data_IF_365658066063
#
_entry.id   IF_365658066063
#
_cell.length_a   1.000
_cell.length_b   1.000
_cell.length_c   1.000
_cell.angle_alpha   90.00
_cell.angle_beta   90.00
_cell.angle_gamma   90.00
#
_symmetry.space_group_name_H-M   'P 1'
#
loop_
_entity.id
_entity.type
_entity.pdbx_description
1 polymer ?
#
# COMPACT_ATOMS: atom_id res chain seq x y z
N UNK A 1 13.46 -1.02 -41.77
CA UNK A 1 13.95 -1.52 -41.04
C UNK A 1 13.70 -2.33 -39.14
N UNK A 2 13.55 -3.07 -39.84
CA UNK A 2 12.76 -3.86 -38.29
C UNK A 2 13.55 -3.66 -37.07
N UNK A 3 12.95 -3.00 -36.70
CA UNK A 3 13.52 -2.62 -35.25
C UNK A 3 13.39 -4.28 -34.19
N UNK A 4 14.71 -4.75 -34.05
CA UNK A 4 15.26 -6.35 -33.99
C UNK A 4 14.68 -6.04 -32.12
N UNK A 5 13.83 -6.58 -31.81
CA UNK A 5 12.99 -6.72 -30.22
C UNK A 5 13.77 -7.27 -29.62
N UNK A 6 14.62 -6.22 -28.98
CA UNK A 6 15.47 -6.60 -27.81
C UNK A 6 15.43 -7.67 -26.98
N UNK A 7 15.78 -8.78 -27.11
CA UNK A 7 15.03 -9.57 -25.66
C UNK A 7 15.11 -9.09 -24.34
N UNK A 8 14.13 -9.78 -23.37
CA UNK A 8 14.17 -9.18 -22.44
C UNK A 8 15.40 -9.72 -21.53
N UNK A 9 15.73 -9.11 -20.84
CA UNK A 9 17.10 -9.71 -19.61
C UNK A 9 16.38 -10.83 -18.66
N UNK A 10 16.87 -10.93 -18.30
CA UNK A 10 16.85 -11.83 -16.80
C UNK A 10 15.99 -11.45 -15.71
N UNK A 11 16.40 -10.48 -15.37
CA UNK A 11 15.73 -9.13 -14.31
C UNK A 11 14.72 -8.90 -14.71
N UNK A 12 14.37 -8.81 -16.05
CA UNK A 12 13.01 -8.29 -16.43
C UNK A 12 12.15 -8.88 -16.70
N UNK A 13 12.23 -10.55 -16.77
CA UNK A 13 11.60 -11.38 -16.25
C UNK A 13 10.90 -11.68 -15.24
N UNK A 14 11.96 -11.59 -14.50
CA UNK A 14 11.74 -11.72 -12.75
C UNK A 14 10.52 -11.22 -12.70
N UNK A 15 10.86 -9.72 -12.86
CA UNK A 15 9.79 -8.57 -12.27
C UNK A 15 8.66 -9.18 -12.63
N UNK A 16 8.32 -9.06 -14.21
CA UNK A 16 6.91 -9.72 -14.69
C UNK A 16 6.38 -10.69 -13.76
N UNK A 17 7.31 -11.57 -13.26
CA UNK A 17 6.96 -12.74 -12.74
C UNK A 17 6.18 -12.48 -11.35
N UNK A 18 6.82 -11.90 -10.63
CA UNK A 18 6.91 -10.83 -9.77
C UNK A 18 5.71 -10.15 -9.34
N UNK A 19 5.46 -9.53 -10.41
CA UNK A 19 3.62 -8.61 -10.67
C UNK A 19 2.59 -9.37 -11.01
N UNK A 20 3.71 -10.43 -11.48
CA UNK A 20 2.11 -11.74 -11.19
C UNK A 20 1.70 -12.31 -9.98
N UNK A 21 2.86 -12.92 -9.59
CA UNK A 21 2.05 -12.75 -7.78
C UNK A 21 1.81 -12.02 -7.10
N UNK A 22 1.44 -10.95 -6.95
CA UNK A 22 1.10 -9.47 -6.57
C UNK A 22 -0.53 -10.08 -6.61
N UNK A 23 -0.89 -10.36 -7.97
CA UNK A 23 -2.27 -10.61 -8.35
C UNK A 23 -3.26 -11.28 -7.03
N UNK A 24 -2.68 -12.89 -6.77
CA UNK A 24 -2.76 -13.61 -5.70
C UNK A 24 -3.18 -12.79 -4.87
N UNK A 25 -2.70 -12.09 -3.48
CA UNK A 25 -2.84 -11.01 -2.60
C UNK A 25 -3.03 -12.18 -1.62
N UNK A 26 -3.84 -12.17 -0.66
CA UNK A 26 -4.43 -12.98 0.92
C UNK A 26 -4.42 -14.60 0.19
N UNK A 27 -5.19 -14.73 -0.70
CA UNK A 27 -5.49 -16.00 -1.39
C UNK A 27 -4.43 -17.24 -1.33
N UNK A 28 -3.46 -16.67 -1.81
CA UNK A 28 -2.23 -17.92 -1.66
C UNK A 28 -1.14 -17.39 -0.42
N UNK A 29 -1.40 -18.12 0.46
CA UNK A 29 -0.59 -17.74 1.48
C UNK A 29 -0.15 -19.46 2.72
N UNK A 30 1.03 -19.17 2.96
CA UNK A 30 1.65 -20.37 3.66
C UNK A 30 1.81 -20.10 5.25
N UNK A 31 1.25 -20.67 6.27
CA UNK A 31 1.49 -20.78 7.44
C UNK A 31 2.04 -21.61 7.64
N UNK A 32 3.38 -20.72 8.58
CA UNK A 32 4.28 -21.53 9.34
C UNK A 32 4.14 -21.52 10.53
N UNK A 33 2.93 -21.18 11.21
CA UNK A 33 2.74 -21.42 12.84
C UNK A 33 2.51 -19.81 13.09
N UNK A 34 1.90 -19.90 14.29
CA UNK A 34 1.54 -18.91 15.29
C UNK A 34 1.45 -17.15 14.24
N UNK A 35 0.88 -17.74 13.35
CA UNK A 35 -0.10 -16.10 12.10
C UNK A 35 1.62 -15.67 12.15
N UNK A 36 2.68 -16.65 11.51
CA UNK A 36 3.81 -16.04 10.31
C UNK A 36 3.28 -16.58 9.34
N UNK A 37 3.00 -16.03 8.19
CA UNK A 37 2.50 -16.13 6.82
C UNK A 37 3.50 -15.38 5.78
N UNK A 38 3.83 -16.31 4.95
CA UNK A 38 5.02 -15.90 3.94
C UNK A 38 4.07 -16.29 2.20
N UNK A 39 4.10 -15.49 1.59
CA UNK A 39 3.31 -15.43 0.40
C UNK A 39 3.91 -15.52 -0.90
N UNK A 40 3.54 -15.86 -1.91
CA UNK A 40 4.17 -16.19 -3.34
C UNK A 40 5.16 -14.71 -3.81
N UNK A 41 4.26 -13.24 -2.98
CA UNK A 41 5.09 -12.74 -3.58
C UNK A 41 6.05 -12.10 -2.92
N UNK A 42 6.24 -12.14 -1.67
CA UNK A 42 7.80 -12.27 -0.85
C UNK A 42 9.00 -13.15 -1.07
N UNK A 43 8.55 -14.80 -2.06
CA UNK A 43 9.52 -15.83 -2.22
C UNK A 43 9.95 -14.70 -3.88
N UNK A 44 8.72 -14.40 -4.43
CA UNK A 44 9.48 -13.25 -5.67
C UNK A 44 10.10 -12.28 -5.42
N UNK A 45 9.66 -11.34 -4.70
CA UNK A 45 10.77 -10.26 -4.26
C UNK A 45 11.85 -10.52 -3.86
N UNK A 46 12.71 -11.81 -3.22
CA UNK A 46 13.50 -12.38 -2.76
C UNK A 46 14.45 -12.51 -3.97
N UNK A 47 14.14 -13.48 -4.83
CA UNK A 47 14.79 -13.90 -6.25
C UNK A 47 14.93 -12.50 -6.96
N UNK A 48 14.16 -11.64 -7.23
CA UNK A 48 13.66 -10.75 -7.74
C UNK A 48 15.08 -9.68 -7.36
N UNK A 49 15.11 -9.45 -6.26
CA UNK A 49 16.41 -8.70 -5.28
C UNK A 49 17.65 -9.30 -4.98
N UNK A 50 17.65 -10.77 -5.08
CA UNK A 50 19.21 -11.49 -5.15
C UNK A 50 19.70 -11.20 -6.43
N UNK A 51 18.92 -11.53 -7.89
CA UNK A 51 18.82 -11.31 -9.19
C UNK A 51 19.70 -9.71 -9.30
N UNK A 52 19.07 -8.86 -8.65
CA UNK A 52 19.28 -7.90 -9.03
C UNK A 52 20.68 -7.09 -8.50
N UNK A 53 21.03 -7.61 -6.49
CA UNK A 53 22.18 -7.41 -5.94
C UNK A 53 23.20 -8.04 -6.96
N UNK A 54 23.17 -9.24 -7.77
CA UNK A 54 24.21 -9.63 -8.50
C UNK A 54 24.40 -8.80 -10.23
N UNK A 55 23.64 -8.25 -10.37
CA UNK A 55 23.64 -7.47 -11.51
C UNK A 55 24.13 -5.83 -11.49
N UNK A 56 23.90 -5.25 -10.31
CA UNK A 56 24.73 -4.24 -9.96
C UNK A 56 25.76 -4.32 -8.70
N UNK A 57 26.56 -5.47 -8.60
CA UNK A 57 27.27 -6.02 -7.66
C UNK A 57 28.67 -4.85 -7.57
N UNK A 58 29.24 -4.07 -9.25
CA UNK A 58 30.07 -3.40 -9.33
C UNK A 58 29.22 -1.62 -9.14
N UNK A 59 28.26 -1.85 -9.22
CA UNK A 59 27.66 -0.25 -9.66
C UNK A 59 26.83 0.30 -8.48
N UNK A 60 26.44 -0.56 -7.72
CA UNK A 60 25.57 -0.37 -6.22
C UNK A 60 25.69 0.97 -5.69
N UNK A 61 27.18 1.69 -5.47
CA UNK A 61 27.24 2.15 -4.86
C UNK A 61 26.81 3.54 -5.71
N UNK A 62 26.87 3.47 -6.97
CA UNK A 62 26.26 5.00 -7.53
C UNK A 62 24.91 4.50 -7.89
N UNK A 63 24.08 3.68 -7.78
CA UNK A 63 22.63 3.38 -7.72
C UNK A 63 22.11 3.99 -6.17
N UNK A 64 22.59 3.01 -5.68
CA UNK A 64 21.73 3.51 -3.76
C UNK A 64 22.54 4.66 -3.43
N UNK A 65 23.42 5.01 -2.11
CA UNK A 65 23.88 6.23 -1.88
C UNK A 65 23.90 7.44 -2.40
N UNK A 66 23.90 7.92 -3.96
CA UNK A 66 23.65 9.13 -4.73
C UNK A 66 22.11 9.30 -4.33
N UNK A 67 21.36 8.05 -4.00
CA UNK A 67 19.98 8.92 -4.20
C UNK A 67 19.76 9.52 -2.68
N UNK A 68 18.91 10.92 -2.97
CA UNK A 68 18.33 11.58 -1.44
C UNK A 68 16.84 10.91 -0.96
N UNK A 69 16.88 9.50 -1.17
CA UNK A 69 15.70 8.48 -0.04
C UNK A 69 16.81 7.75 0.48
N UNK A 70 17.97 7.19 0.36
CA UNK A 70 19.08 6.68 0.80
C UNK A 70 18.91 6.63 2.48
N UNK A 71 19.62 8.13 2.70
CA UNK A 71 19.76 8.60 4.29
C UNK A 71 17.72 7.95 5.25
N UNK A 72 17.10 8.89 4.59
CA UNK A 72 15.49 8.43 5.18
C UNK A 72 15.51 6.95 5.10
N UNK A 73 15.72 6.28 4.21
CA UNK A 73 15.18 4.84 4.35
C UNK A 73 16.53 4.58 5.34
N UNK A 74 17.50 4.41 5.47
CA UNK A 74 18.61 3.80 6.01
C UNK A 74 18.55 4.30 7.52
N UNK A 75 18.28 5.18 7.65
CA UNK A 75 17.79 5.90 9.16
C UNK A 75 16.14 4.95 9.96
N UNK A 76 15.44 5.03 8.60
CA UNK A 76 13.94 4.33 9.25
C UNK A 76 14.77 2.91 9.69
N UNK A 77 15.22 2.19 8.78
CA UNK A 77 15.94 0.79 9.05
C UNK A 77 16.80 0.54 10.14
N UNK A 78 17.71 1.39 10.30
CA UNK A 78 18.48 1.41 12.06
C UNK A 78 17.42 1.76 13.26
N UNK A 79 16.51 2.66 13.29
CA UNK A 79 15.77 2.78 14.65
C UNK A 79 14.84 2.02 14.78
N UNK A 80 14.20 1.04 13.27
CA UNK A 80 13.45 -0.14 13.54
C UNK A 80 14.24 -1.18 13.73
N UNK A 81 15.48 -1.54 13.20
CA UNK A 81 16.16 -2.40 14.35
C UNK A 81 16.67 -2.36 15.54
N UNK A 82 17.10 -0.86 15.60
CA UNK A 82 17.12 -0.79 17.22
C UNK A 82 16.64 -0.86 18.30
N UNK A 83 14.91 -0.45 17.75
CA UNK A 83 14.06 -0.88 18.90
C UNK A 83 13.63 -2.38 18.87
N UNK A 84 14.08 -3.15 17.84
CA UNK A 84 13.72 -4.29 17.99
C UNK A 84 14.77 -4.94 19.32
N UNK A 85 15.91 -4.85 18.86
CA UNK A 85 17.34 -5.30 19.77
C UNK A 85 17.16 -4.71 20.99
N UNK A 86 16.91 -3.19 21.43
CA UNK A 86 16.07 -2.84 22.98
C UNK A 86 15.39 -3.88 23.52
N UNK A 87 14.35 -4.02 22.66
CA UNK A 87 13.17 -4.95 23.08
C UNK A 87 13.38 -6.50 23.19
N UNK A 88 14.76 -6.99 23.16
CA UNK A 88 14.98 -8.57 23.10
C UNK A 88 14.21 -9.47 24.00
N UNK A 89 14.44 -8.64 25.11
CA UNK A 89 14.69 -9.47 26.35
C UNK A 89 13.07 -9.54 26.47
N UNK A 90 11.99 -8.63 26.13
CA UNK A 90 11.18 -8.76 26.61
C UNK A 90 10.08 -9.97 25.82
N UNK A 91 10.11 -10.65 25.10
CA UNK A 91 9.17 -11.64 23.92
C UNK A 91 10.73 -12.91 23.96
N UNK A 92 9.69 -13.59 23.59
CA UNK A 92 10.29 -15.02 23.00
C UNK A 92 11.20 -15.04 21.90
N UNK A 93 12.21 -16.12 21.67
CA UNK A 93 12.87 -15.96 20.92
C UNK A 93 11.93 -16.17 19.33
N UNK A 94 10.66 -16.83 19.31
CA UNK A 94 10.14 -17.48 18.41
C UNK A 94 9.14 -15.81 18.37
N UNK A 95 8.57 -15.18 18.78
CA UNK A 95 7.98 -13.88 18.54
C UNK A 95 9.13 -13.13 17.46
N UNK A 96 10.00 -12.76 18.70
CA UNK A 96 11.04 -12.01 17.67
C UNK A 96 11.92 -12.19 16.51
N UNK A 97 11.97 -13.64 16.31
CA UNK A 97 11.90 -14.27 14.91
C UNK A 97 10.65 -13.84 14.32
N UNK A 98 9.70 -13.96 14.07
CA UNK A 98 8.40 -13.58 13.38
C UNK A 98 8.77 -12.07 13.20
N UNK A 99 8.76 -11.00 14.98
CA UNK A 99 8.99 -9.48 14.01
C UNK A 99 9.88 -9.02 12.74
N UNK A 100 11.20 -10.12 13.52
CA UNK A 100 12.33 -9.51 12.64
C UNK A 100 12.35 -10.25 10.92
N UNK A 101 11.52 -11.16 11.07
CA UNK A 101 11.11 -11.33 9.27
C UNK A 101 10.43 -10.45 9.10
N UNK A 102 9.48 -9.88 9.39
CA UNK A 102 8.20 -8.66 8.89
C UNK A 102 9.76 -7.24 8.61
N UNK A 103 10.59 -7.31 9.70
CA UNK A 103 11.59 -5.91 9.34
C UNK A 103 11.93 -6.29 8.20
N UNK A 104 12.37 -7.45 7.77
CA UNK A 104 13.16 -8.01 6.82
C UNK A 104 12.78 -8.00 5.69
N UNK A 105 11.09 -8.31 5.60
CA UNK A 105 10.15 -7.95 4.43
C UNK A 105 9.83 -6.52 4.12
N UNK A 106 10.02 -5.66 4.71
CA UNK A 106 9.69 -4.05 4.55
C UNK A 106 11.52 -4.15 3.67
N UNK A 107 12.53 -4.19 4.41
CA UNK A 107 13.44 -3.71 3.77
C UNK A 107 13.23 -4.53 2.36
N UNK A 108 13.02 -5.38 1.95
CA UNK A 108 12.56 -6.21 0.72
C UNK A 108 11.95 -5.68 0.06
N UNK A 109 10.70 -4.90 0.35
CA UNK A 109 9.80 -4.30 -0.92
C UNK A 109 10.53 -2.66 -1.01
N UNK A 110 11.21 -1.89 0.28
CA UNK A 110 11.72 -0.47 -0.34
C UNK A 110 13.06 -0.84 -1.42
N UNK A 111 13.39 -2.31 -1.33
CA UNK A 111 14.51 -2.54 -2.43
C UNK A 111 14.35 -2.59 -3.79
N UNK A 112 12.29 -2.48 -3.89
CA UNK A 112 12.07 -2.60 -5.35
C UNK A 112 12.08 -1.23 -5.63
N UNK A 113 12.01 -0.40 -4.90
CA UNK A 113 12.36 0.92 -5.70
C UNK A 113 13.90 1.63 -6.10
N UNK A 114 14.86 0.81 -5.62
CA UNK A 114 16.33 0.73 -6.50
C UNK A 114 16.19 0.04 -7.48
N UNK A 115 15.66 -1.13 -7.68
CA UNK A 115 15.18 -2.45 -8.55
C UNK A 115 14.61 -1.35 -9.95
N UNK A 116 13.13 -1.14 -9.79
CA UNK A 116 12.42 -0.39 -10.93
C UNK A 116 13.60 1.15 -11.36
N UNK A 117 13.81 1.91 -10.07
CA UNK A 117 14.60 2.84 -10.68
C UNK A 117 16.16 2.24 -11.41
N UNK A 118 16.62 1.25 -11.33
CA UNK A 118 18.03 0.78 -12.30
C UNK A 118 17.32 0.22 -13.67
N UNK A 119 16.31 0.78 -14.03
CA UNK A 119 15.40 0.01 -15.14
C UNK A 119 15.44 1.06 -16.48
N UNK A 120 15.83 0.95 -17.52
CA UNK A 120 15.66 1.48 -19.01
C UNK A 120 14.35 2.30 -18.94
N UNK A 121 14.58 3.26 -19.69
CA UNK A 121 12.96 4.08 -19.72
C UNK A 121 12.34 3.43 -20.91
N UNK A 122 13.20 2.90 -21.84
CA UNK A 122 11.74 1.70 -22.70
C UNK A 122 11.27 0.44 -21.80
N UNK A 123 12.24 0.34 -20.60
CA UNK A 123 11.30 -0.70 -19.81
C UNK A 123 10.44 -0.20 -18.71
N UNK A 124 10.74 0.75 -18.20
CA UNK A 124 9.81 1.78 -17.01
C UNK A 124 8.30 2.16 -18.16
N UNK A 125 8.46 1.89 -19.16
CA UNK A 125 7.13 2.17 -19.88
C UNK A 125 5.92 1.10 -19.90
N UNK A 126 7.09 -0.13 -20.17
CA UNK A 126 6.21 -1.58 -20.20
C UNK A 126 5.87 -1.68 -18.71
N UNK A 127 6.53 -1.31 -17.78
CA UNK A 127 6.34 -1.42 -16.02
C UNK A 127 4.97 -0.69 -16.17
N UNK A 128 4.86 0.24 -16.44
CA UNK A 128 3.13 0.89 -16.33
C UNK A 128 1.82 0.29 -17.29
N UNK A 129 2.44 -0.23 -18.57
CA UNK A 129 1.65 -1.38 -18.89
C UNK A 129 1.28 -2.48 -17.92
N UNK A 130 2.34 -3.75 -17.65
CA UNK A 130 2.46 -4.54 -16.16
C UNK A 130 1.36 -3.65 -15.31
N UNK A 131 1.75 -3.03 -14.88
CA UNK A 131 0.70 -1.92 -13.54
C UNK A 131 -0.62 -1.92 -14.09
N UNK A 132 -1.16 -1.52 -15.11
CA UNK A 132 -2.00 -1.31 -15.49
C UNK A 132 -3.06 -3.19 -15.76
N UNK A 133 -2.05 -3.73 -16.64
CA UNK A 133 -2.63 -5.04 -16.63
C UNK A 133 -3.12 -5.95 -14.28
N UNK A 134 -2.13 -5.88 -14.01
CA UNK A 134 -2.11 -5.80 -12.64
C UNK A 134 -3.54 -5.12 -11.88
N UNK A 135 -3.68 -3.88 -11.97
CA UNK A 135 -4.75 -3.24 -11.34
C UNK A 135 -6.14 -3.90 -11.93
N UNK A 136 -5.76 -4.39 -13.43
CA UNK A 136 -7.11 -4.33 -14.20
C UNK A 136 -7.64 -5.99 -13.71
N UNK A 137 -6.32 -6.83 -13.40
CA UNK A 137 -6.77 -8.22 -13.01
C UNK A 137 -7.50 -8.29 -11.34
N UNK A 138 -6.96 -7.29 -10.79
CA UNK A 138 -7.51 -6.85 -9.30
C UNK A 138 -8.76 -6.55 -9.08
N UNK A 139 -9.17 -5.44 -10.02
CA UNK A 139 -10.85 -4.96 -10.34
C UNK A 139 -11.87 -5.90 -10.47
N UNK A 140 -10.95 -7.09 -11.65
CA UNK A 140 -12.08 -7.93 -12.76
C UNK A 140 -12.06 -9.04 -11.11
N UNK A 141 -11.17 -9.09 -10.33
CA UNK A 141 -11.18 -10.55 -9.17
C UNK A 141 -12.30 -9.55 -8.31
N UNK A 142 -12.26 -8.38 -8.18
CA UNK A 142 -13.15 -7.94 -7.23
C UNK A 142 -14.18 -7.87 -7.60
N UNK A 143 -14.69 -8.02 -8.97
CA UNK A 143 -15.86 -7.65 -8.95
C UNK A 143 -16.29 -9.25 -8.78
N UNK A 144 -15.42 -10.77 -9.64
CA UNK A 144 -15.90 -11.56 -9.53
C UNK A 144 -16.14 -12.46 -8.04
N UNK A 145 -15.47 -11.62 -7.45
CA UNK A 145 -15.42 -11.77 -5.81
C UNK A 145 -16.81 -11.54 -5.24
N UNK A 146 -16.93 -10.11 -5.48
CA UNK A 146 -18.86 -9.51 -5.54
C UNK A 146 -19.96 -9.87 -5.53
N UNK A 147 -19.89 -10.88 -6.79
CA UNK A 147 -20.97 -11.64 -7.46
C UNK A 147 -21.39 -12.50 -6.72
N UNK A 148 -19.92 -13.32 -6.81
CA UNK A 148 -20.25 -15.15 -6.83
C UNK A 148 -19.77 -15.13 -4.92
N UNK A 149 -19.00 -14.58 -4.36
CA UNK A 149 -18.31 -14.63 -3.39
C UNK A 149 -18.63 -13.47 -2.46
N UNK A 150 -19.65 -12.80 -1.55
CA UNK A 150 -20.44 -11.89 -1.10
C UNK A 150 -20.17 -12.03 0.22
N UNK A 151 -19.53 -13.03 0.75
CA UNK A 151 -20.14 -13.42 2.05
C UNK A 151 -18.74 -13.68 2.60
N UNK A 152 -17.43 -13.46 3.60
CA UNK A 152 -16.30 -13.21 4.12
C UNK A 152 -16.65 -14.45 5.89
N UNK A 153 -17.64 -14.76 6.35
CA UNK A 153 -18.01 -15.49 7.49
C UNK A 153 -17.25 -16.39 7.80
N UNK A 154 -17.96 -17.20 6.12
CA UNK A 154 -17.22 -18.97 6.13
C UNK A 154 -15.60 -18.74 6.94
N UNK A 155 -15.18 -17.85 6.63
CA UNK A 155 -13.75 -17.82 7.06
C UNK A 155 -12.94 -17.17 8.30
N UNK A 156 -14.06 -16.41 8.82
CA UNK A 156 -14.08 -16.09 10.21
C UNK A 156 -13.41 -16.68 11.18
N UNK A 157 -13.23 -18.37 11.22
CA UNK A 157 -12.44 -19.40 12.14
C UNK A 157 -10.96 -19.31 12.06
N UNK A 158 -10.59 -18.47 10.51
CA UNK A 158 -9.53 -18.52 9.93
C UNK A 158 -8.56 -17.25 10.74
N UNK A 159 -9.43 -16.36 11.43
CA UNK A 159 -8.77 -14.89 11.66
C UNK A 159 -9.50 -13.65 10.79
N UNK A 160 -10.19 -13.75 10.04
CA UNK A 160 -10.47 -12.76 8.89
C UNK A 160 -12.24 -12.06 9.72
N UNK A 161 -12.24 -11.12 9.25
CA UNK A 161 -12.74 -10.20 9.94
C UNK A 161 -14.80 -10.57 9.14
N UNK A 162 -15.49 -10.63 9.74
CA UNK A 162 -16.84 -10.64 8.56
C UNK A 162 -17.25 -9.40 7.77
N UNK A 163 -17.19 -9.74 6.56
CA UNK A 163 -17.75 -8.72 5.80
C UNK A 163 -18.71 -9.41 4.86
N UNK A 164 -19.76 -8.35 5.05
CA UNK A 164 -20.90 -9.36 4.54
C UNK A 164 -21.07 -7.62 3.01
N UNK A 165 -21.56 -8.48 1.79
CA UNK A 165 -21.81 -7.93 0.36
C UNK A 165 -21.43 -6.40 0.35
N UNK A 166 -19.70 -6.80 0.26
CA UNK A 166 -18.67 -5.53 0.14
C UNK A 166 -17.71 -6.24 -1.03
N UNK A 167 -17.18 -5.63 -1.37
CA UNK A 167 -15.86 -5.80 -2.42
C UNK A 167 -14.42 -5.81 -1.94
N UNK A 168 -14.31 -6.53 -1.87
CA UNK A 168 -12.46 -6.66 -0.88
C UNK A 168 -11.58 -7.70 -2.13
N UNK A 169 -11.74 -8.38 -3.53
CA UNK A 169 -11.05 -8.50 -4.52
C UNK A 169 -10.04 -9.76 -3.16
N UNK A 170 -8.90 -9.65 -3.86
CA UNK A 170 -7.75 -10.83 -3.70
C UNK A 170 -7.28 -10.97 -1.92
N UNK A 171 -7.60 -9.03 -1.87
CA UNK A 171 -6.88 -8.97 -0.16
C UNK A 171 -7.97 -9.32 0.89
N UNK A 172 -8.91 -10.14 0.45
CA UNK A 172 -9.97 -10.30 1.84
C UNK A 172 -10.18 -9.55 2.80
N UNK A 173 -9.67 -8.10 2.41
CA UNK A 173 -10.16 -6.95 3.53
C UNK A 173 -10.53 -5.66 2.55
N UNK A 174 -12.33 -5.15 2.85
CA UNK A 174 -12.52 -4.16 1.73
C UNK A 174 -11.65 -2.65 1.91
N UNK A 175 -11.51 -2.03 3.57
CA UNK A 175 -10.57 -1.52 3.88
C UNK A 175 -9.12 -1.23 2.87
N UNK A 176 -9.00 -2.52 2.79
CA UNK A 176 -7.31 -1.99 2.67
C UNK A 176 -7.88 -2.30 0.79
N UNK A 177 -8.57 -3.01 0.15
CA UNK A 177 -8.71 -3.05 -1.28
C UNK A 177 -9.38 -1.86 -1.61
N UNK A 178 -10.54 -0.99 -0.85
CA UNK A 178 -10.86 0.22 -1.37
C UNK A 178 -9.30 1.02 -1.61
N UNK A 179 -8.41 0.78 -0.40
CA UNK A 179 -7.25 2.18 -0.97
C UNK A 179 -6.51 1.72 -2.39
N UNK A 180 -6.09 0.40 -1.85
CA UNK A 180 -5.91 -0.40 -3.05
C UNK A 180 -6.63 0.46 -4.83
N UNK A 181 -7.55 0.47 -4.94
CA UNK A 181 -8.41 0.46 -6.03
C UNK A 181 -8.25 2.43 -6.01
N UNK A 182 -8.13 3.31 -4.96
CA UNK A 182 -8.22 4.59 -4.72
C UNK A 182 -6.75 4.57 -5.74
N UNK A 183 -5.62 4.07 -5.48
CA UNK A 183 -4.19 3.89 -5.62
C UNK A 183 -4.11 3.97 -7.20
N UNK A 184 -4.72 2.91 -7.74
CA UNK A 184 -5.14 2.38 -8.89
C UNK A 184 -5.82 3.42 -10.03
N UNK A 185 -7.08 3.87 -9.37
CA UNK A 185 -8.13 4.80 -9.98
C UNK A 185 -6.90 5.91 -10.36
N UNK A 186 -6.27 6.85 -9.21
CA UNK A 186 -5.55 7.91 -9.43
C UNK A 186 -4.24 7.26 -10.15
N UNK A 187 -3.59 5.99 -10.67
CA UNK A 187 -2.62 6.02 -11.66
C UNK A 187 -3.49 5.98 -12.72
N UNK A 188 -4.65 5.46 -13.26
CA UNK A 188 -5.29 5.38 -14.65
C UNK A 188 -5.70 6.98 -14.81
N UNK A 189 -6.20 7.84 -14.00
CA UNK A 189 -5.83 8.90 -14.27
C UNK A 189 -4.95 9.55 -14.73
N UNK A 190 -3.65 9.31 -14.16
CA UNK A 190 -2.67 9.99 -14.57
C UNK A 190 -2.04 9.12 -15.37
N UNK A 191 -2.71 8.10 -16.17
CA UNK A 191 -2.47 7.57 -17.78
C UNK A 191 -3.47 8.14 -18.73
N UNK A 192 -4.43 8.19 -18.54
CA UNK A 192 -5.40 8.87 -19.50
C UNK A 192 -4.95 10.07 -19.70
N UNK A 193 -4.62 10.86 -19.07
CA UNK A 193 -3.76 12.33 -18.67
C UNK A 193 -2.90 12.54 -19.81
N UNK A 194 -1.92 11.29 -19.40
CA UNK A 194 -0.57 11.40 -20.33
C UNK A 194 -0.69 10.75 -21.98
N UNK A 195 -2.27 9.50 -22.05
CA UNK A 195 -2.19 9.37 -23.39
C UNK A 195 -3.37 10.47 -23.96
N UNK A 196 -3.91 11.34 -23.13
CA UNK A 196 -4.62 12.51 -24.05
C UNK A 196 -3.76 13.75 -24.54
N UNK A 197 -2.71 13.57 -24.21
CA UNK A 197 -1.26 14.83 -24.74
C UNK A 197 -1.02 14.32 -25.79
N UNK A 198 -1.13 12.80 -25.84
CA UNK A 198 -0.24 12.21 -26.97
C UNK A 198 -1.23 11.95 -28.14
N UNK A 199 -2.29 12.46 -27.98
CA UNK A 199 -3.81 12.17 -28.84
C UNK A 199 -3.98 10.38 -29.24
N UNK A 200 -3.35 9.52 -28.10
CA UNK A 200 -3.52 8.24 -28.16
C UNK A 200 -4.82 7.72 -28.14
N UNK A 201 -5.37 6.72 -28.94
CA UNK A 201 -6.53 5.78 -29.28
C UNK A 201 -6.91 4.80 -27.70
N UNK A 202 -5.59 4.49 -27.21
CA UNK A 202 -5.58 3.86 -26.15
C UNK A 202 -6.61 4.34 -24.62
N UNK A 203 -7.22 5.26 -24.77
CA UNK A 203 -7.70 6.60 -23.90
C UNK A 203 -9.03 5.53 -23.70
N UNK A 204 -9.64 5.06 -25.10
CA UNK A 204 -10.67 4.35 -25.34
C UNK A 204 -10.49 2.79 -24.59
N UNK A 205 -9.94 1.79 -24.32
CA UNK A 205 -9.24 0.69 -23.55
C UNK A 205 -9.29 1.12 -21.98
N UNK A 206 -8.89 2.43 -21.63
CA UNK A 206 -8.34 2.44 -20.65
C UNK A 206 -9.66 3.48 -19.70
N UNK A 207 -10.46 4.05 -20.20
CA UNK A 207 -11.86 5.04 -20.11
C UNK A 207 -12.67 3.71 -19.14
N UNK A 208 -13.18 2.87 -19.55
CA UNK A 208 -14.06 1.89 -19.13
C UNK A 208 -13.64 1.01 -17.76
N UNK A 209 -12.11 0.52 -17.91
CA UNK A 209 -11.08 0.17 -16.31
C UNK A 209 -11.54 1.37 -15.24
N UNK A 210 -10.61 2.59 -15.83
CA UNK A 210 -11.08 3.77 -14.55
C UNK A 210 -12.44 3.94 -14.15
N UNK A 211 -13.31 4.05 -15.14
CA UNK A 211 -15.28 3.65 -14.30
C UNK A 211 -14.97 2.73 -13.38
N UNK A 212 -14.80 1.21 -14.11
CA UNK A 212 -14.99 0.46 -13.39
C UNK A 212 -13.85 0.16 -12.10
N UNK A 213 -12.80 1.05 -11.94
CA UNK A 213 -11.98 1.09 -10.68
C UNK A 213 -12.82 2.57 -9.71
N UNK A 214 -13.38 3.21 -10.63
CA UNK A 214 -14.42 4.37 -9.77
C UNK A 214 -15.52 2.95 -8.75
N UNK A 215 -15.99 3.00 -9.87
CA UNK A 215 -17.46 1.30 -9.15
C UNK A 215 -16.85 0.85 -8.20
N UNK A 216 -15.72 0.37 -8.39
CA UNK A 216 -14.73 -1.10 -7.09
C UNK A 216 -14.71 0.33 -5.69
N UNK A 217 -13.90 1.39 -5.79
CA UNK A 217 -13.95 2.10 -4.70
C UNK A 217 -15.26 2.34 -3.63
N UNK A 218 -16.24 2.48 -4.56
CA UNK A 218 -17.72 2.79 -4.00
C UNK A 218 -18.43 1.23 -3.45
N UNK A 219 -18.21 0.19 -4.27
CA UNK A 219 -18.53 -1.24 -3.53
C UNK A 219 -17.86 -1.70 -2.34
N UNK A 220 -16.46 -1.16 -2.19
CA UNK A 220 -15.62 -1.34 -1.07
C UNK A 220 -16.59 -0.90 0.45
N UNK A 221 -17.37 0.21 0.27
CA UNK A 221 -18.16 0.65 1.11
C UNK A 221 -17.20 1.34 2.46
N UNK A 222 -16.09 1.44 2.37
CA UNK A 222 -14.98 1.50 2.72
C UNK A 222 -14.67 3.65 3.23
N UNK A 223 -15.42 3.80 4.39
CA UNK A 223 -15.20 5.41 4.51
C UNK A 223 -14.09 6.00 4.63
N UNK A 224 -13.28 5.13 4.88
CA UNK A 224 -11.63 5.32 5.45
C UNK A 224 -11.05 5.51 3.63
N UNK A 225 -11.23 4.68 2.86
CA UNK A 225 -10.93 4.76 1.34
C UNK A 225 -11.75 5.61 0.38
N UNK A 226 -12.53 6.29 1.05
CA UNK A 226 -14.03 7.64 -0.02
C UNK A 226 -12.97 8.51 0.44
N UNK A 227 -12.82 8.99 2.10
CA UNK A 227 -11.81 9.61 2.33
C UNK A 227 -10.48 9.96 1.40
N UNK A 228 -10.05 8.95 1.56
CA UNK A 228 -8.62 8.74 0.98
C UNK A 228 -8.60 8.82 -0.66
N UNK A 229 -9.82 8.55 -1.07
CA UNK A 229 -10.22 8.93 -2.57
C UNK A 229 -10.35 10.41 -2.69
N UNK A 230 -11.02 11.15 -2.09
CA UNK A 230 -11.34 12.55 -1.81
C UNK A 230 -10.36 13.44 -2.01
N UNK A 231 -9.21 13.05 -1.23
CA UNK A 231 -7.89 14.14 -0.28
C UNK A 231 -7.25 13.56 -1.60
N UNK A 232 -6.83 12.21 -2.65
CA UNK A 232 -5.78 12.11 -3.70
C UNK A 232 -6.73 12.80 -4.59
N UNK A 233 -7.70 13.02 -5.15
CA UNK A 233 -8.27 13.57 -6.37
C UNK A 233 -7.89 14.82 -6.43
N UNK A 234 -8.15 15.10 -4.75
CA UNK A 234 -8.40 17.11 -4.62
C UNK A 234 -6.58 17.64 -5.14
N UNK A 235 -5.94 16.58 -4.49
CA UNK A 235 -4.37 16.75 -4.47
C UNK A 235 -4.18 16.76 -6.25
N UNK A 236 -4.78 15.63 -6.97
CA UNK A 236 -4.78 15.63 -8.19
C UNK A 236 -4.51 16.84 -9.04
N UNK A 237 -6.15 17.00 -8.56
CA UNK A 237 -6.94 18.07 -9.43
C UNK A 237 -5.81 19.38 -9.20
N UNK A 238 -5.53 19.76 -8.03
CA UNK A 238 -5.05 20.95 -7.73
C UNK A 238 -3.24 20.88 -8.78
N UNK A 239 -2.43 19.68 -8.51
CA UNK A 239 -1.18 19.64 -9.39
C UNK A 239 -1.74 19.60 -10.86
N UNK A 240 -2.65 19.22 -11.39
CA UNK A 240 -2.71 19.28 -12.71
C UNK A 240 -3.74 20.11 -13.10
N UNK A 241 -3.81 21.17 -12.41
CA UNK A 241 -4.94 22.43 -12.68
C UNK A 241 -6.14 21.80 -13.12
N UNK A 242 -7.45 21.29 -12.93
CA UNK A 242 -8.30 20.02 -13.32
C UNK A 242 -9.09 19.78 -12.30
N UNK A 243 -9.57 21.48 -11.38
CA UNK A 243 -10.34 21.29 -10.39
C UNK A 243 -11.69 20.73 -10.58
N UNK A 244 -12.14 20.84 -12.26
CA UNK A 244 -13.43 20.09 -12.20
C UNK A 244 -13.57 18.40 -11.98
N UNK A 245 -12.37 17.50 -12.06
CA UNK A 245 -12.10 16.48 -11.64
C UNK A 245 -12.55 16.34 -10.04
N UNK A 246 -12.30 16.73 -9.34
CA UNK A 246 -12.40 17.00 -7.85
C UNK A 246 -13.92 17.13 -7.31
N UNK A 247 -14.80 18.23 -7.97
CA UNK A 247 -15.99 18.29 -8.41
C UNK A 247 -17.20 17.44 -8.68
N UNK A 248 -16.57 16.94 -9.89
CA UNK A 248 -17.56 15.39 -10.46
C UNK A 248 -17.34 14.47 -9.50
N UNK A 249 -15.95 14.10 -8.60
CA UNK A 249 -16.19 13.26 -7.81
C UNK A 249 -16.93 13.36 -6.73
N UNK A 250 -17.05 14.87 -6.00
CA UNK A 250 -17.86 15.23 -4.94
C UNK A 250 -19.56 14.75 -5.36
N UNK A 251 -19.75 15.41 -6.82
CA UNK A 251 -20.86 15.12 -7.04
C UNK A 251 -21.09 13.85 -7.27
N UNK A 252 -20.74 12.55 -7.84
CA UNK A 252 -20.59 11.23 -7.84
C UNK A 252 -21.27 10.92 -6.52
N UNK A 253 -19.94 11.41 -5.60
CA UNK A 253 -20.38 11.14 -4.21
C UNK A 253 -21.64 11.28 -3.02
N UNK A 254 -21.71 12.33 -3.82
CA UNK A 254 -23.01 12.88 -3.27
C UNK A 254 -24.71 11.77 -3.59
N UNK A 255 -24.04 11.59 -4.91
CA UNK A 255 -25.39 10.98 -5.58
C UNK A 255 -24.91 9.32 -4.89
N UNK A 256 -24.22 8.99 -4.90
CA UNK A 256 -23.73 7.70 -4.16
C UNK A 256 -24.55 7.49 -2.69
N UNK A 257 -24.11 8.40 -1.81
CA UNK A 257 -24.84 8.11 -0.68
C UNK A 257 -26.23 8.83 -0.57
N UNK A 258 -26.62 9.10 -1.29
CA UNK A 258 -28.37 9.66 -1.46
C UNK A 258 -28.77 8.27 -2.13
N UNK A 259 -28.45 7.41 -3.04
CA UNK A 259 -28.44 6.30 -3.13
C UNK A 259 -28.70 5.45 -2.14
N UNK A 260 -27.80 5.22 -1.53
CA UNK A 260 -27.13 3.78 -0.55
C UNK A 260 -27.76 3.95 0.56
N UNK A 261 -28.14 5.68 0.54
CA UNK A 261 -28.75 5.71 2.48
C UNK A 261 -30.07 4.57 2.82
N UNK A 262 -30.70 4.12 1.39
CA UNK A 262 -31.67 3.41 1.63
C UNK A 262 -31.50 1.83 1.65
N UNK A 263 -30.54 1.43 2.11
CA UNK A 263 -30.04 0.72 2.39
C UNK A 263 -29.00 0.14 3.50
N UNK A 264 -28.84 1.42 4.46
CA UNK A 264 -28.06 1.36 5.66
C UNK A 264 -29.24 0.65 6.56
N UNK A 265 -30.00 -0.15 6.76
CA UNK A 265 -30.35 -1.30 7.41
C UNK A 265 -29.26 -2.46 7.94
N UNK A 266 -28.69 -2.43 6.30
CA UNK A 266 -27.53 -3.38 6.44
C UNK A 266 -26.26 -3.07 6.92
N UNK A 267 -25.92 -3.28 8.08
CA UNK A 267 -24.79 -2.58 9.28
C UNK A 267 -23.25 -3.30 8.19
N UNK A 268 -23.18 -3.64 7.50
CA UNK A 268 -21.53 -3.50 6.74
C UNK A 268 -21.77 -2.50 5.78
N UNK A 269 -22.96 -2.57 5.10
CA UNK A 269 -22.90 -0.86 4.12
C UNK A 269 -23.25 -0.05 4.41
N UNK A 270 -23.68 0.14 5.53
CA UNK A 270 -23.67 1.45 6.73
C UNK A 270 -22.61 2.41 6.67
N UNK A 271 -22.72 3.60 6.01
CA UNK A 271 -21.72 4.77 5.92
C UNK A 271 -21.78 5.12 7.26
N UNK A 272 -23.08 5.16 7.77
CA UNK A 272 -22.88 6.16 9.07
C UNK A 272 -22.38 5.15 10.50
N UNK A 273 -22.55 3.71 10.19
CA UNK A 273 -22.29 2.69 11.56
C UNK A 273 -21.24 3.49 12.78
N UNK A 274 -21.72 3.19 13.49
CA UNK A 274 -20.99 3.54 14.93
C UNK A 274 -19.99 2.57 15.22
N UNK A 275 -20.25 1.48 15.01
CA UNK A 275 -19.71 0.22 15.94
C UNK A 275 -17.95 0.67 14.94
N UNK A 276 -17.44 0.42 13.88
CA UNK A 276 -15.97 0.38 13.42
C UNK A 276 -15.55 1.77 14.02
N UNK A 277 -16.42 2.75 14.37
CA UNK A 277 -15.69 4.17 14.54
C UNK A 277 -15.61 3.88 16.15
N UNK A 278 -15.78 3.70 16.81
CA UNK A 278 -15.75 3.01 18.57
C UNK A 278 -14.61 2.00 18.54
N UNK A 279 -15.02 0.91 17.65
CA UNK A 279 -13.41 -0.02 17.30
C UNK A 279 -11.99 0.66 17.67
N UNK A 280 -12.14 1.71 16.38
CA UNK A 280 -11.19 2.36 16.29
C UNK A 280 -11.03 3.43 16.94
N UNK A 281 -11.78 3.90 18.04
CA UNK A 281 -11.06 4.34 19.42
C UNK A 281 -10.82 3.89 20.68
N UNK A 282 -11.06 2.96 20.33
CA UNK A 282 -10.57 2.01 21.47
C UNK A 282 -8.91 1.20 20.87
N UNK A 283 -9.14 1.30 19.40
CA UNK A 283 -7.61 0.94 19.17
C UNK A 283 -6.77 1.62 19.63
N UNK A 284 -6.88 2.85 18.91
CA UNK A 284 -5.90 3.78 19.44
C UNK A 284 -6.11 4.13 20.84
N UNK A 285 -6.85 4.31 21.89
CA UNK A 285 -6.62 4.26 22.91
C UNK A 285 -5.86 3.27 23.63
N UNK A 286 -5.77 1.98 22.84
CA UNK A 286 -4.49 1.19 23.19
C UNK A 286 -3.12 1.33 23.18
N UNK A 287 -3.22 1.73 22.07
CA UNK A 287 -1.85 2.04 21.36
C UNK A 287 -1.33 3.01 22.22
N UNK A 288 -2.30 4.22 22.71
CA UNK A 288 -1.85 5.26 23.57
C UNK A 288 -1.28 5.17 25.21
N UNK A 289 -1.50 3.87 25.77
CA UNK A 289 -1.56 3.47 26.83
C UNK A 289 -0.20 2.53 26.59
N UNK A 290 -0.03 1.72 25.69
CA UNK A 290 1.38 1.11 25.25
C UNK A 290 2.25 2.19 24.85
N UNK A 291 2.24 3.05 24.16
CA UNK A 291 3.25 4.40 24.51
C UNK A 291 3.61 5.53 25.16
N UNK A 292 2.77 5.25 26.27
CA UNK A 292 2.77 6.23 27.55
C UNK A 292 3.62 5.38 28.29
N UNK A 293 3.92 4.15 27.93
CA UNK A 293 4.91 2.81 28.91
C UNK A 293 6.04 2.73 28.40
N UNK A 294 6.32 3.35 26.71
CA UNK A 294 7.50 2.86 25.88
C UNK A 294 7.78 4.05 25.00
N UNK A 295 7.96 5.11 25.53
CA UNK A 295 7.88 6.59 24.76
C UNK A 295 8.86 6.57 24.05
N UNK A 296 10.53 6.11 24.05
CA UNK A 296 11.63 6.45 23.06
C UNK A 296 11.63 5.60 21.90
N UNK A 297 11.60 4.08 22.57
CA UNK A 297 12.19 3.33 21.51
C UNK A 297 10.97 2.96 20.93
N UNK A 298 9.57 2.92 21.50
CA UNK A 298 8.36 1.44 21.40
C UNK A 298 8.68 0.29 21.70
N UNK A 299 8.08 -0.86 21.95
CA UNK A 299 8.08 -2.21 21.80
C UNK A 299 8.79 -2.84 21.13
N UNK A 300 9.04 -2.41 20.15
CA UNK A 300 9.73 -3.17 18.95
C UNK A 300 8.97 -3.25 17.55
N UNK A 301 10.10 -2.98 16.54
CA UNK A 301 9.39 -2.58 15.48
C UNK A 301 8.56 -4.26 14.72
N UNK A 302 6.95 -4.02 14.77
CA UNK A 302 6.25 -5.28 14.47
C UNK A 302 5.86 -6.23 15.57
N UNK A 303 6.74 -6.00 16.85
CA UNK A 303 5.69 -6.73 18.09
C UNK A 303 4.50 -6.17 18.54
N UNK A 304 3.92 -5.41 17.91
CA UNK A 304 2.51 -4.62 18.71
C UNK A 304 1.52 -6.05 19.35
N UNK A 305 1.22 -6.55 18.73
CA UNK A 305 0.21 -7.71 18.88
C UNK A 305 0.75 -8.78 20.31
N UNK A 306 2.37 -8.82 20.57
CA UNK A 306 2.48 -9.67 21.74
C UNK A 306 2.54 -8.64 22.94
N UNK A 307 2.55 -7.24 22.11
CA UNK A 307 2.81 -6.31 23.57
C UNK A 307 1.59 -5.77 23.70
N UNK A 308 0.25 -5.99 23.07
CA UNK A 308 -1.03 -6.27 23.55
C UNK A 308 -1.41 -7.33 24.49
N UNK A 309 -1.15 -8.28 24.11
CA UNK A 309 -0.72 -9.41 25.30
C UNK A 309 -0.04 -9.09 26.16
N UNK A 310 0.99 -8.65 26.56
CA UNK A 310 1.55 -8.30 27.56
C UNK A 310 1.33 -7.50 28.48
N UNK A 311 0.46 -6.57 27.97
CA UNK A 311 -0.09 -5.40 28.38
C UNK A 311 -1.76 -6.02 29.39
N UNK A 312 -2.06 -7.44 28.89
CA UNK A 312 -3.65 -7.60 29.50
C UNK A 312 -4.35 -6.58 28.20
N UNK A 313 -4.34 -6.12 26.85
CA UNK A 313 -5.13 -5.81 26.27
C UNK A 313 -5.67 -7.15 25.21
N UNK A 314 -5.05 -7.98 25.17
CA UNK A 314 -5.81 -9.33 24.46
C UNK A 314 -5.08 -10.33 25.46
N UNK A 315 -5.96 -11.24 25.07
CA UNK A 315 -5.71 -12.67 25.54
C UNK A 315 -5.05 -13.77 24.66
N UNK A 316 -3.79 -14.16 25.35
CA UNK A 316 -3.03 -15.44 24.44
C UNK A 316 -3.66 -16.75 23.97
N UNK A 317 -5.14 -16.77 24.82
CA UNK A 317 -5.85 -17.82 24.62
C UNK A 317 -6.90 -18.01 23.85
N UNK A 318 -6.96 -16.66 23.35
CA UNK A 318 -8.58 -16.57 21.94
C UNK A 318 -8.24 -17.69 20.76
N UNK A 319 -9.05 -18.46 20.81
CA UNK A 319 -9.09 -19.60 19.60
C UNK A 319 -9.24 -18.87 18.42
N UNK A 320 -9.65 -17.93 18.18
CA UNK A 320 -9.53 -16.60 16.87
C UNK A 320 -8.46 -16.00 16.71
N UNK A 321 -6.84 -16.14 16.52
CA UNK A 321 -6.41 -15.06 16.37
C UNK A 321 -6.76 -14.07 15.46
N UNK A 322 -6.70 -12.92 15.69
CA UNK A 322 -7.50 -12.15 14.45
C UNK A 322 -6.55 -11.94 13.48
N UNK A 323 -6.11 -11.58 12.22
CA UNK A 323 -5.51 -11.12 11.14
C UNK A 323 -5.38 -9.22 11.98
N UNK A 324 -6.08 -8.91 12.01
CA UNK A 324 -6.11 -7.19 12.75
C UNK A 324 -5.43 -6.85 14.19
N UNK A 325 -4.94 -8.09 15.09
CA UNK A 325 -4.72 -8.35 16.14
C UNK A 325 -2.63 -7.34 15.82
N UNK A 326 -2.15 -7.67 14.77
CA UNK A 326 -0.82 -7.28 14.73
C UNK A 326 -0.36 -5.43 14.51
N UNK A 327 -1.70 -4.87 14.40
CA UNK A 327 -1.37 -3.92 14.53
C UNK A 327 -2.08 -2.96 14.95
N UNK A 328 -2.82 -1.52 15.01
CA UNK A 328 -3.21 -0.85 15.14
C UNK A 328 -4.30 0.35 14.29
N UNK A 329 -4.97 0.34 14.25
CA UNK A 329 -6.14 1.31 12.70
C UNK A 329 -5.94 2.58 12.77
N UNK A 330 -4.41 3.07 12.83
CA UNK A 330 -3.75 3.99 12.89
C UNK A 330 -2.37 3.67 12.42
N UNK A 331 -1.52 3.78 11.02
CA UNK A 331 -0.52 3.80 10.92
C UNK A 331 0.47 4.51 11.81
N UNK A 332 0.41 5.74 12.11
CA UNK A 332 1.32 6.78 12.85
C UNK A 332 1.06 6.47 14.47
N UNK A 333 0.03 5.46 15.05
CA UNK A 333 0.02 5.35 16.13
C UNK A 333 0.70 3.87 16.03
N UNK A 334 0.65 2.90 15.31
CA UNK A 334 1.84 1.70 15.26
C UNK A 334 3.25 2.24 15.05
N UNK A 335 3.64 3.19 14.19
CA UNK A 335 5.08 3.84 14.07
C UNK A 335 5.55 3.97 15.65
N UNK A 336 4.48 4.86 16.57
CA UNK A 336 5.03 5.80 17.77
C UNK A 336 4.83 4.44 19.14
N UNK A 337 3.83 3.13 19.02
CA UNK A 337 3.75 2.55 19.62
C UNK A 337 5.04 1.65 19.81
N UNK A 338 5.76 0.89 18.35
CA UNK A 338 6.59 -0.11 18.05
C UNK A 338 7.68 0.60 17.97
N UNK A 339 8.34 1.93 17.48
CA UNK A 339 9.43 2.22 17.13
C UNK A 339 9.96 3.99 18.30
N UNK A 340 8.62 4.03 19.21
CA UNK A 340 8.39 5.21 19.96
C UNK A 340 8.91 6.55 19.25
N UNK A 341 9.13 7.58 19.66
CA UNK A 341 8.78 9.41 19.44
C UNK A 341 10.25 9.54 18.55
N UNK A 342 11.14 8.73 18.48
CA UNK A 342 12.56 8.92 17.56
C UNK A 342 11.63 8.21 16.16
N UNK A 343 11.23 7.02 16.51
CA UNK A 343 10.76 6.30 14.86
C UNK A 343 9.99 6.56 14.27
N UNK A 344 9.09 7.77 15.40
CA UNK A 344 7.68 8.52 14.43
C UNK A 344 8.11 9.51 13.78
N UNK A 345 9.43 10.31 14.51
CA UNK A 345 10.20 11.42 13.85
C UNK A 345 10.86 11.20 12.52
N UNK A 346 11.39 10.08 12.40
CA UNK A 346 11.88 9.46 11.29
C UNK A 346 11.44 9.04 9.90
N UNK A 347 10.23 8.48 10.85
CA UNK A 347 9.62 8.16 9.72
C UNK A 347 8.60 9.10 9.03
N UNK A 348 8.26 10.27 9.85
CA UNK A 348 7.52 11.40 9.08
C UNK A 348 8.83 11.87 8.41
N UNK A 349 10.14 12.56 8.64
CA UNK A 349 10.76 12.80 7.86
C UNK A 349 11.16 11.47 6.34
N UNK A 350 10.79 10.36 6.55
CA UNK A 350 11.16 9.88 5.11
C UNK A 350 9.75 10.27 4.69
N UNK A 351 8.45 9.70 4.86
CA UNK A 351 7.44 10.66 4.06
C UNK A 351 7.90 11.77 3.60
N UNK A 352 8.43 12.70 4.51
CA UNK A 352 8.47 14.22 4.07
C UNK A 352 9.32 14.09 2.40
N UNK A 353 10.86 13.39 2.65
CA UNK A 353 11.51 13.32 1.47
C UNK A 353 10.50 12.53 0.19
N UNK A 354 10.12 11.20 0.49
CA UNK A 354 9.17 11.00 -0.63
C UNK A 354 8.65 12.11 -1.40
N UNK A 355 7.56 12.81 -0.85
CA UNK A 355 7.04 13.83 -1.30
C UNK A 355 7.71 15.15 -2.07
N UNK A 356 8.68 15.54 -1.05
CA UNK A 356 9.93 16.58 -1.59
C UNK A 356 10.24 16.03 -2.82
N UNK A 357 11.25 14.81 -3.03
CA UNK A 357 11.55 14.13 -4.25
C UNK A 357 10.06 14.37 -5.42
N UNK A 358 9.22 13.62 -5.13
CA UNK A 358 8.08 13.59 -6.31
C UNK A 358 7.30 14.85 -6.73
N UNK A 359 7.44 15.89 -5.85
CA UNK A 359 7.97 17.76 -5.97
C UNK A 359 8.78 17.88 -6.88
N UNK A 360 9.86 17.96 -6.41
CA UNK A 360 10.79 18.23 -7.03
C UNK A 360 11.00 17.67 -8.54
N UNK A 361 10.72 16.25 -9.12
CA UNK A 361 10.82 15.81 -10.31
C UNK A 361 9.49 16.25 -10.75
N UNK A 362 8.37 16.31 -10.11
CA UNK A 362 7.14 16.85 -11.17
C UNK A 362 7.42 18.49 -11.36
N UNK A 363 8.24 19.71 -10.85
CA UNK A 363 8.97 20.56 -11.08
C UNK A 363 9.61 20.91 -12.42
N UNK A 364 10.71 19.42 -11.84
CA UNK A 364 11.81 19.37 -12.97
C UNK A 364 11.58 19.12 -14.45
N UNK A 365 10.13 18.42 -14.48
CA UNK A 365 10.14 17.23 -16.06
C UNK A 365 9.15 18.85 -16.93
N UNK A 366 9.51 18.37 -18.30
CA UNK A 366 8.76 19.06 -19.20
C UNK A 366 7.57 18.57 -19.12
N UNK A 367 6.65 19.42 -19.35
CA UNK A 367 4.99 19.53 -19.85
C UNK A 367 4.97 18.24 -20.90
N UNK A 368 3.94 17.13 -20.13
CA UNK A 368 3.68 15.84 -21.40
C UNK A 368 4.74 14.78 -21.39
N UNK A 369 5.59 14.66 -20.46
CA UNK A 369 6.13 14.10 -20.36
C UNK A 369 5.46 12.84 -19.02
N UNK A 370 6.04 11.68 -19.06
CA UNK A 370 5.18 10.55 -18.52
C UNK A 370 5.82 10.49 -17.72
N UNK A 371 6.98 10.87 -17.08
CA UNK A 371 7.72 11.06 -15.87
C UNK A 371 6.90 12.32 -15.00
N UNK A 372 6.35 13.35 -15.46
CA UNK A 372 5.83 14.28 -14.62
C UNK A 372 3.78 13.92 -13.99
N UNK A 373 3.16 13.18 -15.00
CA UNK A 373 2.15 12.40 -14.57
C UNK A 373 2.54 11.15 -13.19
N UNK A 374 3.64 10.69 -13.49
CA UNK A 374 3.62 9.94 -12.77
C UNK A 374 4.16 10.21 -11.18
N UNK A 375 5.12 11.52 -11.63
CA UNK A 375 5.35 12.31 -10.12
C UNK A 375 3.94 12.94 -9.64
N UNK A 376 2.97 13.53 -10.50
CA UNK A 376 1.53 13.62 -9.69
C UNK A 376 0.57 12.34 -9.10
N UNK A 377 0.98 11.26 -10.04
CA UNK A 377 0.36 10.08 -9.16
C UNK A 377 0.81 9.96 -7.41
N UNK A 378 1.67 9.78 -7.37
CA UNK A 378 2.58 9.53 -6.73
C UNK A 378 2.48 10.31 -5.12
N UNK A 379 2.47 11.95 -5.66
CA UNK A 379 1.64 12.73 -5.15
C UNK A 379 0.42 12.37 -3.98
N UNK A 380 -0.37 12.46 -5.25
CA UNK A 380 -1.69 12.69 -5.01
C UNK A 380 -2.02 11.00 -4.11
N UNK A 381 -1.46 9.95 -4.55
CA UNK A 381 -1.37 8.38 -3.84
C UNK A 381 -0.74 8.86 -2.45
N UNK A 382 0.13 9.52 -1.76
CA UNK A 382 1.14 9.25 -0.88
C UNK A 382 0.27 10.19 0.00
N UNK A 383 -0.10 11.67 -0.74
CA UNK A 383 -1.06 12.53 -0.32
C UNK A 383 -2.69 11.99 0.56
N UNK A 384 -3.12 11.19 -0.38
CA UNK A 384 -4.59 9.73 0.07
C UNK A 384 -3.93 8.93 1.38
N UNK A 385 -2.75 8.05 0.83
CA UNK A 385 -2.82 7.21 2.13
C UNK A 385 -2.13 7.84 3.51
N UNK A 386 -1.66 9.10 3.57
CA UNK A 386 -1.04 9.83 4.85
C UNK A 386 -2.44 10.11 5.60
N UNK A 387 -3.99 10.37 4.77
CA UNK A 387 -5.31 10.60 5.47
C UNK A 387 -5.53 9.35 5.52
N UNK A 388 -5.66 8.03 4.97
CA UNK A 388 -5.81 6.73 5.10
C UNK A 388 -5.17 6.30 6.32
N UNK A 389 -4.31 6.56 6.45
CA UNK A 389 -3.39 6.06 7.27
C UNK A 389 -4.03 6.47 9.02
N UNK A 390 -4.66 7.54 8.85
CA UNK A 390 -5.59 7.78 10.63
C UNK A 390 -6.60 6.88 10.49
N UNK A 391 -7.22 5.78 9.94
CA UNK A 391 -8.43 4.74 9.97
C UNK A 391 -7.94 3.63 9.76
N UNK A 392 -6.94 3.44 9.32
CA UNK A 392 -6.31 2.04 8.84
C UNK A 392 -4.43 2.01 9.05
N UNK A 393 -4.05 0.64 9.10
CA UNK A 393 -2.08 0.63 9.01
C UNK A 393 -2.18 0.20 7.58
N UNK A 394 -3.04 1.60 6.78
CA UNK A 394 -2.16 1.44 4.98
C UNK A 394 -0.79 1.59 4.92
N UNK A 395 0.31 2.67 5.62
CA UNK A 395 1.23 2.25 5.34
C UNK A 395 2.01 1.29 5.47
N UNK A 396 1.52 0.46 6.22
CA UNK A 396 2.37 -1.15 6.43
C UNK A 396 1.83 -2.30 6.00
N UNK A 397 0.78 -1.90 5.16
CA UNK A 397 0.41 -3.09 4.40
C UNK A 397 1.08 -3.35 3.21
N UNK A 398 1.41 -4.53 2.70
CA UNK A 398 2.34 -5.24 1.79
C UNK A 398 2.44 -4.72 0.73
N UNK A 399 1.02 -4.70 -0.04
CA UNK A 399 0.53 -4.93 -0.98
C UNK A 399 0.60 -2.98 -1.63
N UNK A 400 -0.04 -2.30 -0.54
CA UNK A 400 0.13 -0.49 -0.70
C UNK A 400 1.44 -0.15 -0.82
N UNK A 401 2.27 -0.91 0.28
CA UNK A 401 4.05 -0.62 -0.17
C UNK A 401 4.70 -0.88 -1.42
N UNK A 402 4.32 -2.23 -1.64
CA UNK A 402 4.68 -2.29 -3.50
C UNK A 402 4.91 -1.62 -3.91
N UNK A 403 3.21 -1.22 -4.12
CA UNK A 403 2.75 -0.35 -5.58
C UNK A 403 3.70 1.14 -5.05
N UNK A 404 3.61 1.70 -3.96
CA UNK A 404 4.18 2.93 -3.69
C UNK A 404 5.61 2.94 -4.19
N UNK A 405 6.66 2.05 -3.34
CA UNK A 405 7.94 1.69 -3.68
C UNK A 405 8.04 1.81 -5.73
N UNK A 406 7.31 1.08 -5.84
CA UNK A 406 7.31 0.88 -7.22
C UNK A 406 6.84 2.03 -8.11
N UNK A 407 5.77 2.85 -7.91
CA UNK A 407 5.62 3.97 -8.30
C UNK A 407 6.92 5.31 -8.39
N UNK A 408 7.48 5.33 -7.54
CA UNK A 408 8.49 6.39 -6.71
C UNK A 408 9.67 5.48 -7.86
N UNK A 409 10.16 4.66 -7.85
CA UNK A 409 11.21 4.30 -9.27
C UNK A 409 10.77 4.65 -9.97
N UNK A 410 9.42 4.59 -10.94
CA UNK A 410 9.26 5.42 -12.00
C UNK A 410 8.81 6.89 -12.40
N UNK A 411 9.11 7.33 -11.07
CA UNK A 411 9.62 8.83 -11.49
C UNK A 411 10.89 9.10 -12.09
N UNK A 412 12.05 8.31 -11.87
CA UNK A 412 13.71 8.51 -12.23
C UNK A 412 13.60 8.21 -14.01
N UNK A 413 14.42 9.06 -14.40
CA UNK A 413 15.34 8.39 -15.65
C UNK A 413 16.87 8.71 -15.47
N UNK A 414 17.19 7.78 -16.05
CA UNK A 414 18.30 6.94 -15.89
C UNK A 414 19.35 7.89 -16.98
#
# INVERSE_FOLDING_TARGET
MVEKRRKMDMIQWFFVIFLGTFSFGELIRLSLGNNFFIKPVDIASIVLVLIWISKVFKSWKKIILNDKLFIPIILFIAIAFISLVINFKNFSFYEMLVAFSYFLRWILYVTLFFVVKSFSSKFKEKIMYLLLALGTIFVALGFVQYFFYSNLRNLYYLGWDEHMYRLFSTFLDPNFAGAFFVLYSIFLLGILLYFREKNSKNIWLIMPIFALSIVSIFLTYSRSGLIMFLTSIAIFSILSKKIYLFLAVLLVLAVFVLISSRSFNIENINLFRIASAEARIESAKTAIQIIKKNMFFGVGFNTYRYAQIKYGFRSASSSSTSHADAGTDNSFLFVFATMGIVGLIIYLNLIWNILKKAYANFKKQKANSFQKYISIVVLSSVGGIIVDSFFINSLFYSFIVIWIWILLGLIENN
#
